data_IF_595764515828
#
_entry.id   IF_595764515828
#
_cell.length_a   1.000
_cell.length_b   1.000
_cell.length_c   1.000
_cell.angle_alpha   90.00
_cell.angle_beta   90.00
_cell.angle_gamma   90.00
#
_symmetry.space_group_name_H-M   'P 1'
#
loop_
_entity.id
_entity.type
_entity.pdbx_description
1 polymer ?
#
# COMPACT_ATOMS: atom_id res chain seq x y z
N UNK A 1 72.97 -185.38 28.18
CA UNK A 1 72.58 -184.23 27.23
C UNK A 1 72.11 -184.64 25.83
N UNK A 2 72.20 -185.38 25.44
CA UNK A 2 71.91 -186.29 23.80
C UNK A 2 69.65 -185.91 23.89
N UNK A 3 69.34 -186.20 24.83
CA UNK A 3 68.05 -186.42 24.99
C UNK A 3 67.38 -184.57 24.22
N UNK A 4 67.66 -183.93 25.69
CA UNK A 4 67.04 -182.74 25.12
C UNK A 4 67.21 -182.42 23.87
N UNK A 5 68.36 -182.31 22.71
CA UNK A 5 68.81 -182.10 21.45
C UNK A 5 67.79 -182.74 20.64
N UNK A 6 67.27 -184.16 20.91
CA UNK A 6 66.32 -184.87 20.17
C UNK A 6 65.20 -184.34 20.28
N UNK A 7 64.86 -184.00 21.70
CA UNK A 7 63.21 -183.60 21.57
C UNK A 7 63.24 -181.89 21.09
N UNK A 8 64.12 -181.30 20.96
CA UNK A 8 64.26 -180.12 20.07
C UNK A 8 64.24 -179.97 18.80
N UNK A 9 64.95 -180.75 18.34
CA UNK A 9 64.69 -181.13 16.72
C UNK A 9 63.45 -181.17 16.25
N UNK A 10 62.87 -182.63 17.35
CA UNK A 10 61.88 -182.76 16.30
C UNK A 10 60.96 -182.05 16.47
N UNK A 11 60.74 -180.88 17.83
CA UNK A 11 59.36 -180.10 17.94
C UNK A 11 59.88 -179.44 17.05
N UNK A 12 60.96 -179.05 17.14
CA UNK A 12 61.16 -177.62 15.92
C UNK A 12 61.01 -178.49 13.92
N UNK A 13 60.75 -179.50 13.87
CA UNK A 13 60.40 -180.45 12.24
C UNK A 13 58.59 -180.38 12.95
N UNK A 14 58.76 -180.82 13.90
CA UNK A 14 56.94 -180.76 13.84
C UNK A 14 56.17 -179.16 13.76
N UNK A 15 56.99 -178.68 14.46
CA UNK A 15 56.40 -176.71 14.10
C UNK A 15 56.47 -176.75 12.65
N UNK A 16 57.67 -176.69 11.98
CA UNK A 16 57.75 -176.41 10.65
C UNK A 16 56.84 -177.40 9.72
N UNK A 17 56.38 -178.69 9.91
CA UNK A 17 55.88 -179.02 9.12
C UNK A 17 54.18 -179.05 8.75
N UNK A 18 53.99 -178.08 10.44
CA UNK A 18 52.38 -177.74 10.64
C UNK A 18 52.47 -176.42 9.71
N UNK A 19 53.72 -175.34 9.85
CA UNK A 19 53.75 -174.14 8.97
C UNK A 19 53.58 -174.69 7.74
N UNK A 20 53.54 -175.41 7.12
CA UNK A 20 54.17 -175.47 5.67
C UNK A 20 52.99 -175.81 5.24
N UNK A 21 52.29 -176.50 6.09
CA UNK A 21 50.46 -177.24 5.60
C UNK A 21 49.74 -176.15 6.00
N UNK A 22 49.63 -174.83 7.07
CA UNK A 22 49.08 -173.56 6.77
C UNK A 22 49.30 -172.85 6.03
N UNK A 23 50.70 -172.13 5.66
CA UNK A 23 50.89 -171.05 4.90
C UNK A 23 50.41 -171.20 3.16
N UNK A 24 50.19 -172.29 2.57
CA UNK A 24 49.33 -172.14 1.14
C UNK A 24 47.91 -171.88 1.66
N UNK A 25 47.00 -172.07 2.56
CA UNK A 25 45.97 -171.59 2.86
C UNK A 25 45.62 -169.70 3.54
N UNK A 26 46.70 -169.54 4.18
CA UNK A 26 46.76 -167.95 4.42
C UNK A 26 47.15 -167.21 2.88
N UNK A 27 47.84 -167.85 2.05
CA UNK A 27 48.63 -166.64 1.08
C UNK A 27 47.30 -166.75 -0.16
N UNK A 28 46.81 -167.85 0.15
CA UNK A 28 45.64 -168.21 -1.23
C UNK A 28 44.23 -167.32 -0.79
N UNK A 29 44.26 -166.49 0.92
CA UNK A 29 43.13 -165.94 0.95
C UNK A 29 43.72 -164.40 0.76
N UNK A 30 45.07 -164.13 1.43
CA UNK A 30 45.70 -163.28 0.65
C UNK A 30 45.79 -162.60 -0.58
N UNK A 31 45.48 -163.32 -1.61
CA UNK A 31 45.88 -163.36 -2.74
C UNK A 31 44.29 -162.71 -3.33
N UNK A 32 43.06 -163.06 -2.71
CA UNK A 32 42.19 -163.39 -3.07
C UNK A 32 41.43 -162.02 -2.48
N UNK A 33 42.07 -161.61 -1.01
CA UNK A 33 41.59 -160.12 -0.58
C UNK A 33 42.02 -159.07 -1.39
N UNK A 34 43.45 -159.35 -2.08
CA UNK A 34 43.96 -158.38 -2.73
C UNK A 34 43.40 -157.86 -4.35
N UNK A 35 43.54 -159.43 -5.29
CA UNK A 35 42.70 -159.17 -6.04
C UNK A 35 41.34 -158.10 -6.10
N UNK A 36 40.74 -158.75 -4.89
CA UNK A 36 39.41 -158.18 -5.01
C UNK A 36 39.13 -156.78 -5.31
N UNK A 37 39.92 -155.87 -4.18
CA UNK A 37 40.27 -155.15 -3.67
C UNK A 37 41.17 -154.09 -4.78
N UNK A 38 41.71 -154.76 -5.80
CA UNK A 38 42.45 -154.15 -7.21
C UNK A 38 41.73 -153.96 -8.52
N UNK A 39 40.51 -155.65 -8.45
CA UNK A 39 39.40 -155.40 -9.25
C UNK A 39 38.43 -153.91 -8.62
N UNK A 40 37.95 -154.07 -7.72
CA UNK A 40 36.85 -152.63 -7.36
C UNK A 40 37.62 -151.29 -7.64
N UNK A 41 38.78 -151.11 -8.10
CA UNK A 41 39.65 -149.77 -7.85
C UNK A 41 40.30 -149.46 -9.36
N UNK A 42 40.11 -150.35 -10.20
CA UNK A 42 40.51 -150.19 -11.66
C UNK A 42 39.56 -150.80 -12.66
N UNK A 43 39.02 -149.62 -13.98
CA UNK A 43 38.11 -150.08 -14.22
C UNK A 43 38.49 -151.02 -15.72
N UNK A 44 38.00 -151.91 -16.07
CA UNK A 44 38.53 -153.18 -16.73
C UNK A 44 37.35 -153.37 -18.01
N UNK A 45 36.03 -152.83 -18.39
CA UNK A 45 35.37 -152.96 -19.36
C UNK A 45 35.51 -151.82 -20.48
N UNK A 46 35.38 -152.33 -21.23
CA UNK A 46 35.19 -151.18 -22.84
C UNK A 46 34.48 -150.13 -22.44
N UNK A 47 33.19 -150.58 -22.12
CA UNK A 47 31.88 -149.33 -22.22
C UNK A 47 32.34 -148.40 -20.94
N UNK A 48 32.97 -148.87 -19.61
CA UNK A 48 32.75 -147.75 -18.58
C UNK A 48 33.70 -146.83 -18.84
N UNK A 49 35.14 -147.01 -19.91
CA UNK A 49 36.12 -146.24 -20.37
C UNK A 49 34.96 -145.44 -21.83
N UNK A 50 34.53 -145.91 -22.38
CA UNK A 50 33.34 -145.13 -23.35
C UNK A 50 32.61 -144.34 -22.23
N UNK A 51 31.33 -144.70 -21.06
CA UNK A 51 31.09 -143.60 -20.28
C UNK A 51 31.84 -142.64 -19.89
N UNK A 52 33.30 -142.70 -19.33
CA UNK A 52 34.09 -142.10 -18.28
C UNK A 52 34.50 -140.93 -19.75
N UNK A 53 34.83 -141.11 -21.05
CA UNK A 53 35.07 -140.37 -22.09
C UNK A 53 33.61 -139.75 -22.64
N UNK A 54 32.82 -140.11 -22.58
CA UNK A 54 30.86 -139.46 -22.74
C UNK A 54 30.58 -138.57 -21.74
N UNK A 55 31.12 -138.83 -20.37
CA UNK A 55 30.55 -137.50 -19.08
C UNK A 55 31.88 -137.07 -18.90
N UNK A 56 32.70 -137.12 -19.84
CA UNK A 56 33.95 -135.74 -19.84
C UNK A 56 33.76 -134.65 -20.98
N UNK A 57 33.30 -135.37 -22.19
CA UNK A 57 32.37 -135.14 -23.00
C UNK A 57 31.31 -133.58 -23.07
N UNK A 58 30.45 -134.66 -21.82
CA UNK A 58 29.06 -133.84 -21.71
C UNK A 58 29.70 -133.00 -20.29
N UNK A 59 30.44 -132.95 -19.31
CA UNK A 59 31.09 -132.13 -18.33
C UNK A 59 31.90 -130.55 -19.48
N UNK A 60 32.24 -130.83 -20.56
CA UNK A 60 33.00 -129.53 -21.18
C UNK A 60 32.07 -129.23 -21.93
N UNK A 61 30.96 -130.38 -22.39
CA UNK A 61 29.74 -129.38 -23.22
C UNK A 61 28.97 -128.59 -22.56
N UNK A 62 28.84 -129.24 -21.36
CA UNK A 62 28.17 -128.61 -20.20
C UNK A 62 28.71 -127.11 -19.98
N UNK A 63 29.99 -127.05 -19.65
CA UNK A 63 30.79 -125.90 -19.04
C UNK A 63 31.03 -125.11 -19.81
N UNK A 64 31.09 -125.25 -21.61
CA UNK A 64 30.94 -124.55 -22.77
C UNK A 64 29.40 -123.90 -22.86
N UNK A 65 28.37 -124.84 -22.43
CA UNK A 65 27.35 -124.04 -22.94
C UNK A 65 27.11 -122.83 -21.30
N UNK A 66 27.29 -123.12 -20.28
CA UNK A 66 27.44 -122.23 -18.92
C UNK A 66 28.01 -121.42 -19.19
N UNK A 67 29.07 -121.14 -19.86
CA UNK A 67 30.11 -120.15 -20.28
C UNK A 67 29.49 -119.28 -21.35
N UNK A 68 28.97 -119.82 -22.08
CA UNK A 68 28.47 -119.18 -23.10
C UNK A 68 27.20 -118.24 -22.97
N UNK A 69 26.40 -118.63 -22.39
CA UNK A 69 25.27 -118.51 -21.75
C UNK A 69 25.92 -117.03 -20.37
N UNK A 70 27.05 -117.64 -19.67
CA UNK A 70 27.40 -115.92 -19.12
C UNK A 70 27.67 -115.22 -19.71
N UNK A 71 28.76 -115.50 -20.83
CA UNK A 71 29.14 -114.67 -21.73
C UNK A 71 28.37 -113.68 -22.44
N UNK A 72 26.94 -114.38 -23.02
CA UNK A 72 25.37 -113.57 -23.07
C UNK A 72 25.19 -113.02 -22.33
N UNK A 73 24.68 -112.95 -21.20
CA UNK A 73 24.40 -112.52 -19.92
C UNK A 73 25.30 -111.11 -19.75
N UNK A 74 26.80 -111.60 -19.88
CA UNK A 74 27.47 -110.48 -19.29
C UNK A 74 27.46 -109.14 -20.30
N UNK A 75 27.48 -109.79 -21.69
CA UNK A 75 26.96 -108.69 -22.68
C UNK A 75 25.87 -107.94 -23.23
N UNK A 76 24.69 -108.89 -22.51
CA UNK A 76 23.47 -108.02 -22.51
C UNK A 76 23.24 -106.60 -21.20
N UNK A 77 24.18 -107.28 -20.28
CA UNK A 77 24.54 -106.80 -18.70
C UNK A 77 25.49 -105.06 -19.34
N UNK A 78 26.76 -105.04 -20.25
CA UNK A 78 27.36 -104.00 -20.80
C UNK A 78 26.11 -103.28 -21.87
N UNK A 79 25.99 -103.87 -22.61
CA UNK A 79 24.86 -103.32 -23.28
C UNK A 79 23.84 -102.26 -22.79
N UNK A 80 23.53 -102.84 -22.01
CA UNK A 80 22.36 -102.33 -21.05
C UNK A 80 22.88 -101.27 -20.02
N UNK A 81 23.95 -101.09 -19.48
CA UNK A 81 25.06 -100.30 -19.06
C UNK A 81 25.40 -99.10 -19.80
N UNK A 82 25.93 -99.55 -21.02
CA UNK A 82 26.43 -98.88 -21.69
C UNK A 82 24.97 -97.67 -22.48
N UNK A 83 23.64 -98.21 -22.81
CA UNK A 83 22.68 -97.41 -23.13
C UNK A 83 22.07 -95.98 -21.75
N UNK A 84 22.07 -97.01 -20.46
CA UNK A 84 21.91 -95.69 -19.63
C UNK A 84 23.04 -94.78 -19.44
N UNK A 85 24.60 -95.44 -19.45
CA UNK A 85 25.71 -94.54 -19.51
C UNK A 85 25.29 -93.21 -20.32
N UNK A 86 24.85 -93.88 -21.65
CA UNK A 86 24.32 -92.79 -23.25
C UNK A 86 23.20 -91.81 -22.23
N UNK A 87 22.38 -92.53 -21.87
CA UNK A 87 21.13 -91.63 -21.91
C UNK A 87 21.37 -90.66 -20.49
N UNK A 88 21.79 -91.20 -19.32
CA UNK A 88 22.54 -90.50 -18.36
C UNK A 88 23.24 -88.94 -18.72
N UNK A 89 24.67 -89.76 -20.11
CA UNK A 89 25.25 -88.53 -20.73
C UNK A 89 24.51 -87.34 -21.44
N UNK A 90 23.61 -88.24 -22.02
CA UNK A 90 23.02 -86.98 -22.78
C UNK A 90 21.53 -85.96 -21.81
N UNK A 91 21.72 -86.41 -20.77
CA UNK A 91 20.87 -85.89 -19.33
C UNK A 91 21.66 -84.47 -18.89
N UNK A 92 22.82 -85.26 -18.75
CA UNK A 92 23.87 -84.26 -18.23
C UNK A 92 24.37 -82.88 -19.23
N UNK A 93 24.70 -83.45 -20.62
CA UNK A 93 24.25 -82.42 -21.32
C UNK A 93 23.26 -81.40 -21.37
N UNK A 94 22.19 -82.12 -21.12
CA UNK A 94 20.97 -81.05 -21.53
C UNK A 94 20.69 -79.88 -19.93
N UNK A 95 21.21 -80.72 -19.06
CA UNK A 95 21.34 -79.69 -17.86
C UNK A 95 22.55 -79.07 -18.08
N UNK A 96 23.55 -79.29 -18.54
CA UNK A 96 24.74 -78.44 -18.73
C UNK A 96 24.02 -77.23 -19.65
N UNK A 97 23.71 -77.22 -20.65
CA UNK A 97 22.75 -76.12 -21.54
C UNK A 97 22.16 -75.43 -21.08
N UNK A 98 20.96 -76.15 -20.20
CA UNK A 98 20.07 -75.57 -19.51
C UNK A 98 20.82 -74.56 -18.16
N UNK A 99 21.73 -75.26 -17.71
CA UNK A 99 22.35 -73.87 -16.59
C UNK A 99 23.08 -73.17 -17.19
N UNK A 100 24.17 -72.89 -18.57
CA UNK A 100 24.92 -72.61 -19.22
C UNK A 100 23.61 -71.13 -19.51
N UNK A 101 22.70 -71.21 -20.43
CA UNK A 101 21.70 -71.06 -20.66
C UNK A 101 21.00 -69.63 -19.68
N UNK A 102 20.65 -70.37 -18.32
CA UNK A 102 20.00 -69.64 -17.13
C UNK A 102 21.57 -69.01 -16.78
N UNK A 103 22.65 -69.48 -16.47
CA UNK A 103 23.65 -68.48 -16.26
C UNK A 103 24.21 -67.29 -16.73
N UNK A 104 23.54 -67.05 -18.83
CA UNK A 104 23.87 -66.47 -19.43
C UNK A 104 22.63 -64.80 -18.97
N UNK A 105 21.41 -65.48 -18.38
CA UNK A 105 20.18 -64.58 -18.09
C UNK A 105 20.58 -64.39 -16.95
N UNK A 106 21.07 -64.69 -15.82
CA UNK A 106 21.34 -64.06 -14.59
C UNK A 106 22.51 -63.21 -14.98
N UNK A 107 23.48 -63.00 -15.64
CA UNK A 107 24.40 -62.18 -15.85
C UNK A 107 23.82 -61.06 -16.43
N UNK A 108 23.03 -61.09 -17.25
CA UNK A 108 22.35 -60.03 -18.39
C UNK A 108 21.36 -59.54 -17.13
N UNK A 109 20.52 -60.25 -16.29
CA UNK A 109 19.46 -59.55 -15.67
C UNK A 109 20.96 -58.68 -14.35
N UNK A 110 22.17 -59.11 -14.10
CA UNK A 110 22.67 -58.56 -12.82
C UNK A 110 23.31 -57.44 -13.89
N UNK A 111 23.52 -57.62 -15.28
CA UNK A 111 24.41 -56.19 -15.48
C UNK A 111 23.25 -55.12 -16.01
N UNK A 112 21.64 -55.04 -16.37
CA UNK A 112 20.27 -54.40 -16.43
C UNK A 112 20.24 -54.07 -14.43
N UNK A 113 20.44 -54.63 -13.53
CA UNK A 113 20.21 -54.14 -12.25
C UNK A 113 21.45 -53.06 -12.06
N UNK A 114 22.78 -53.45 -11.96
CA UNK A 114 24.14 -52.32 -11.83
C UNK A 114 23.26 -51.25 -12.41
N UNK A 115 22.65 -51.45 -14.12
CA UNK A 115 22.30 -50.25 -15.05
C UNK A 115 21.33 -49.32 -14.30
N UNK A 116 20.67 -50.11 -13.48
CA UNK A 116 19.29 -48.97 -13.23
C UNK A 116 19.79 -48.56 -11.59
N UNK A 117 20.51 -49.45 -11.01
CA UNK A 117 20.85 -48.63 -9.56
C UNK A 117 22.42 -47.65 -9.98
N UNK A 118 22.54 -47.35 -11.06
CA UNK A 118 23.40 -46.59 -11.66
C UNK A 118 22.81 -45.35 -11.74
N UNK A 119 21.38 -45.61 -12.86
CA UNK A 119 20.65 -44.41 -13.28
C UNK A 119 19.84 -44.11 -11.75
N UNK A 120 19.27 -44.74 -11.21
CA UNK A 120 18.56 -44.51 -9.73
C UNK A 120 19.87 -43.47 -8.91
N UNK A 121 20.49 -43.98 -8.48
CA UNK A 121 22.28 -42.86 -8.34
C UNK A 121 21.76 -41.63 -8.91
N UNK A 122 22.22 -41.31 -9.80
CA UNK A 122 22.69 -40.00 -10.80
C UNK A 122 21.21 -39.30 -10.70
N UNK A 123 19.54 -40.21 -10.74
CA UNK A 123 18.59 -38.81 -10.52
C UNK A 123 18.35 -38.61 -9.06
N UNK A 124 18.90 -39.59 -7.96
CA UNK A 124 18.74 -39.13 -6.71
C UNK A 124 19.33 -37.72 -6.56
N UNK A 125 21.04 -37.74 -7.16
CA UNK A 125 22.00 -36.82 -7.24
C UNK A 125 21.21 -35.79 -7.88
N UNK A 126 20.76 -35.71 -9.42
CA UNK A 126 20.02 -34.47 -9.66
C UNK A 126 18.21 -34.16 -8.95
N UNK A 127 18.12 -34.71 -8.25
CA UNK A 127 16.69 -34.75 -7.42
C UNK A 127 17.32 -33.81 -6.39
N UNK A 128 18.26 -34.58 -5.41
CA UNK A 128 19.26 -33.16 -4.58
C UNK A 128 19.45 -32.20 -4.92
N UNK A 129 19.99 -31.93 -6.15
CA UNK A 129 20.65 -30.93 -6.94
C UNK A 129 19.54 -29.73 -6.93
N UNK A 130 18.13 -30.30 -7.72
CA UNK A 130 17.43 -29.55 -7.89
C UNK A 130 16.29 -29.08 -6.86
N UNK A 131 16.01 -29.59 -5.61
CA UNK A 131 15.51 -29.61 -4.08
C UNK A 131 16.56 -28.63 -3.53
N UNK A 132 17.66 -28.69 -3.63
CA UNK A 132 18.46 -27.25 -2.92
C UNK A 132 18.42 -26.09 -3.66
N UNK A 133 18.29 -26.07 -5.29
CA UNK A 133 17.91 -25.02 -5.74
C UNK A 133 16.34 -24.38 -5.75
N UNK A 134 15.89 -24.78 -5.40
CA UNK A 134 14.03 -24.75 -4.98
C UNK A 134 14.43 -24.46 -3.84
N UNK A 135 14.92 -24.50 -2.71
CA UNK A 135 15.20 -23.95 -1.45
C UNK A 135 15.84 -22.72 -1.13
N UNK A 136 17.19 -23.07 -2.54
CA UNK A 136 17.40 -21.56 -2.49
C UNK A 136 16.44 -20.24 -3.43
N UNK A 137 16.16 -20.81 -4.23
CA UNK A 137 14.81 -19.89 -4.59
C UNK A 137 13.94 -19.31 -3.89
N UNK A 138 12.97 -20.49 -3.03
CA UNK A 138 11.96 -20.00 -2.20
C UNK A 138 13.08 -19.04 -1.42
N UNK A 139 13.90 -19.32 -0.61
CA UNK A 139 14.95 -18.24 0.08
C UNK A 139 14.80 -16.87 -0.76
N UNK A 140 15.01 -16.78 -1.77
CA UNK A 140 15.15 -15.65 -2.56
C UNK A 140 13.88 -14.74 -2.62
N UNK A 141 13.01 -15.67 -3.10
CA UNK A 141 11.14 -15.01 -3.18
C UNK A 141 10.55 -14.54 -1.37
N UNK A 142 11.35 -15.37 -0.23
CA UNK A 142 10.99 -14.77 0.61
C UNK A 142 11.47 -13.40 1.07
N UNK A 143 13.18 -13.19 0.95
CA UNK A 143 13.30 -12.23 0.73
C UNK A 143 12.91 -10.76 -0.24
N UNK A 144 13.16 -11.14 -1.03
CA UNK A 144 12.22 -10.06 -2.22
C UNK A 144 10.87 -9.54 -1.93
N UNK A 145 10.15 -10.65 -0.99
CA UNK A 145 8.28 -10.37 -0.71
C UNK A 145 8.97 -9.86 0.82
N UNK A 146 9.88 -9.56 1.74
CA UNK A 146 10.28 -8.65 2.82
C UNK A 146 10.45 -7.30 2.65
N UNK A 147 11.44 -7.56 1.31
CA UNK A 147 12.18 -6.21 0.69
C UNK A 147 10.45 -5.30 -0.13
N UNK A 148 9.56 -6.29 -0.71
CA UNK A 148 8.47 -5.44 -1.29
C UNK A 148 7.77 -4.90 -0.01
N UNK A 149 7.50 -5.69 1.20
CA UNK A 149 6.66 -5.22 2.27
C UNK A 149 7.34 -4.03 2.67
N UNK A 150 8.55 -3.69 2.77
CA UNK A 150 8.91 -2.56 3.71
C UNK A 150 9.20 -1.26 2.66
N UNK A 151 9.14 -1.46 1.12
CA UNK A 151 8.86 -0.63 0.17
C UNK A 151 7.62 -0.15 0.65
N UNK A 152 6.78 -0.88 0.39
CA UNK A 152 5.44 -0.60 0.48
C UNK A 152 4.93 0.12 1.96
N UNK A 153 5.41 -0.24 3.22
CA UNK A 153 5.37 0.67 3.87
C UNK A 153 6.36 1.91 3.60
N UNK A 154 7.28 2.41 3.46
CA UNK A 154 8.23 3.45 2.86
C UNK A 154 7.10 4.13 2.05
N UNK A 155 6.74 3.33 1.59
CA UNK A 155 5.55 4.39 -0.23
C UNK A 155 4.47 5.11 0.56
N UNK A 156 3.67 4.03 1.58
CA UNK A 156 2.52 4.54 2.53
C UNK A 156 2.82 5.58 3.34
N UNK A 157 3.80 5.24 3.81
CA UNK A 157 4.88 6.60 4.84
C UNK A 157 5.18 7.86 4.21
N UNK A 158 5.19 7.87 3.12
CA UNK A 158 5.83 8.83 1.83
C UNK A 158 4.85 9.72 1.30
N UNK A 159 3.82 9.00 0.94
CA UNK A 159 2.57 9.37 0.93
C UNK A 159 1.66 10.29 1.79
N UNK A 160 1.96 9.59 3.17
CA UNK A 160 0.78 10.67 4.33
C UNK A 160 1.84 11.48 4.37
N UNK A 161 3.03 11.53 4.84
CA UNK A 161 3.90 12.73 4.58
C UNK A 161 3.58 13.79 3.47
N UNK A 162 3.46 13.33 2.24
CA UNK A 162 3.01 13.99 0.90
C UNK A 162 1.41 14.60 1.55
N UNK A 163 0.24 14.01 1.74
CA UNK A 163 -0.56 14.39 1.60
C UNK A 163 -0.41 15.18 3.09
N UNK A 164 -0.01 15.29 4.19
CA UNK A 164 0.12 16.09 5.40
C UNK A 164 0.57 17.16 4.46
N UNK A 165 1.99 17.91 3.96
CA UNK A 165 2.50 18.73 3.36
C UNK A 165 1.48 19.29 2.69
N UNK A 166 0.47 18.54 1.94
CA UNK A 166 -0.36 19.24 1.10
C UNK A 166 -1.37 20.26 2.07
N UNK A 167 -1.74 19.59 2.99
CA UNK A 167 -3.00 19.83 4.02
C UNK A 167 -2.26 21.31 4.80
N UNK A 168 -1.02 21.15 4.81
CA UNK A 168 -0.19 22.41 5.44
C UNK A 168 -0.15 23.36 4.44
N UNK A 169 0.34 23.03 3.12
CA UNK A 169 0.41 23.88 1.92
C UNK A 169 -0.73 24.80 2.08
N UNK A 170 -2.05 24.22 1.88
CA UNK A 170 -3.51 24.50 1.52
C UNK A 170 -3.50 25.60 2.67
N UNK A 171 -3.33 25.20 4.53
CA UNK A 171 -3.76 25.84 5.61
C UNK A 171 -2.72 26.71 5.26
N UNK A 172 -1.55 27.32 5.30
CA UNK A 172 -0.28 28.62 4.78
C UNK A 172 -1.19 29.11 3.53
N UNK A 173 -1.61 28.65 2.45
CA UNK A 173 -2.67 29.32 1.47
C UNK A 173 -3.65 30.18 1.69
N UNK A 174 -4.70 29.29 2.93
CA UNK A 174 -5.46 29.85 3.20
C UNK A 174 -5.10 31.11 4.38
N UNK A 175 -4.45 31.19 4.97
CA UNK A 175 -3.84 32.31 5.76
C UNK A 175 -2.73 33.67 4.88
N UNK A 176 -2.20 33.27 4.14
CA UNK A 176 -1.43 34.19 3.29
C UNK A 176 -3.05 34.83 2.80
N UNK A 177 -4.07 34.22 2.36
CA UNK A 177 -4.89 34.90 1.32
C UNK A 177 -6.01 35.82 3.01
N UNK A 178 -6.41 35.05 3.78
CA UNK A 178 -6.17 36.12 5.51
C UNK A 178 -5.45 37.34 5.54
N UNK A 179 -4.53 37.23 5.53
CA UNK A 179 -2.99 38.46 5.65
C UNK A 179 -3.42 39.55 4.55
N UNK A 180 -3.58 38.43 2.74
CA UNK A 180 -4.03 39.61 2.03
C UNK A 180 -5.24 40.42 2.29
N UNK A 181 -6.02 40.35 2.74
CA UNK A 181 -7.54 40.80 2.96
C UNK A 181 -7.11 41.13 3.88
N UNK A 182 -6.48 41.07 4.87
CA UNK A 182 -6.52 42.15 6.53
C UNK A 182 -5.49 43.23 5.72
N UNK A 183 -4.53 43.31 5.43
CA UNK A 183 -3.28 44.13 4.33
C UNK A 183 -4.63 45.08 3.39
N UNK A 184 -5.62 44.82 2.64
CA UNK A 184 -6.69 45.07 2.14
C UNK A 184 -7.21 45.94 2.61
N UNK A 185 -7.90 45.35 3.96
CA UNK A 185 -8.58 46.40 4.49
C UNK A 185 -7.60 47.40 5.50
N UNK A 186 -6.56 47.54 5.87
CA UNK A 186 -5.52 48.46 6.63
C UNK A 186 -5.35 49.21 5.40
N UNK A 187 -5.16 48.97 4.13
CA UNK A 187 -4.86 50.10 3.09
C UNK A 187 -6.35 50.60 3.10
N UNK A 188 -7.29 50.05 2.84
CA UNK A 188 -8.73 51.06 2.44
C UNK A 188 -8.73 51.89 3.69
N UNK A 189 -8.63 51.24 5.04
CA UNK A 189 -8.17 52.41 6.76
C UNK A 189 -7.38 53.43 6.38
N UNK A 190 -6.59 53.09 6.21
CA UNK A 190 -5.26 53.87 5.77
C UNK A 190 -5.92 55.48 4.66
N UNK A 191 -6.63 54.75 3.82
CA UNK A 191 -6.61 55.67 2.86
C UNK A 191 -7.59 56.36 3.23
N UNK A 192 -9.09 56.10 3.84
CA UNK A 192 -9.59 56.91 4.38
C UNK A 192 -9.09 57.47 5.89
N UNK A 193 -8.48 57.30 6.60
CA UNK A 193 -7.73 57.98 7.62
C UNK A 193 -6.84 59.33 6.58
N UNK A 194 -5.96 58.88 5.77
CA UNK A 194 -5.45 60.35 5.33
C UNK A 194 -6.38 60.71 4.25
N UNK A 195 -7.22 60.68 3.79
CA UNK A 195 -8.39 61.32 3.60
C UNK A 195 -9.22 62.24 4.80
N UNK A 196 -9.36 61.83 5.64
CA UNK A 196 -9.87 62.59 6.48
C UNK A 196 -9.23 63.43 7.29
N UNK A 197 -7.98 62.52 7.46
CA UNK A 197 -6.73 63.73 7.57
C UNK A 197 -6.40 65.16 6.57
N UNK A 198 -6.53 64.74 5.26
CA UNK A 198 -6.54 65.97 4.53
C UNK A 198 -8.13 66.66 4.24
N UNK A 199 -9.08 66.36 4.66
CA UNK A 199 -10.80 66.78 4.83
C UNK A 199 -10.10 68.23 6.38
N UNK A 200 -9.98 67.23 7.52
CA UNK A 200 -9.50 68.15 8.76
C UNK A 200 -8.36 68.84 8.69
N UNK A 201 -7.36 68.98 7.55
CA UNK A 201 -6.20 70.37 6.92
C UNK A 201 -6.86 71.20 6.37
N UNK A 202 -7.69 70.89 5.62
CA UNK A 202 -8.49 72.02 4.69
C UNK A 202 -9.59 72.84 5.36
N UNK A 203 -9.68 71.64 6.08
CA UNK A 203 -11.35 72.44 7.35
C UNK A 203 -10.53 73.61 8.51
N UNK A 204 -9.32 72.80 8.65
CA UNK A 204 -8.90 73.70 9.84
C UNK A 204 -7.90 75.08 8.87
N UNK A 205 -7.32 74.87 7.96
CA UNK A 205 -7.08 76.43 6.75
C UNK A 205 -7.98 77.00 6.66
N UNK A 206 -9.47 76.79 6.14
CA UNK A 206 -10.61 77.56 5.48
C UNK A 206 -10.85 77.96 7.28
N UNK A 207 -10.82 77.58 8.34
CA UNK A 207 -11.51 78.01 9.80
C UNK A 207 -10.22 79.17 10.05
N UNK A 208 -8.79 78.98 9.32
CA UNK A 208 -8.17 79.65 10.02
C UNK A 208 -7.76 81.24 8.96
N UNK A 209 -8.57 80.87 7.92
CA UNK A 209 -8.73 81.88 6.65
C UNK A 209 -10.29 83.17 7.10
N UNK A 210 -10.99 82.50 7.71
CA UNK A 210 -12.23 82.59 8.49
C UNK A 210 -12.14 83.26 9.07
N UNK A 211 -11.47 83.16 10.33
CA UNK A 211 -11.01 83.91 11.28
C UNK A 211 -9.72 85.23 11.17
N UNK A 212 -9.22 85.11 10.19
CA UNK A 212 -8.37 86.12 9.69
C UNK A 212 -9.41 87.25 9.33
N UNK A 213 -10.17 86.69 8.11
CA UNK A 213 -11.10 87.59 7.64
C UNK A 213 -12.13 88.10 8.85
N UNK A 214 -12.67 87.89 9.49
CA UNK A 214 -13.18 88.13 10.89
C UNK A 214 -12.36 89.28 11.55
N UNK A 215 -11.18 88.75 11.56
CA UNK A 215 -10.00 89.90 12.55
C UNK A 215 -9.80 90.71 11.69
N UNK A 216 -9.78 91.08 10.46
CA UNK A 216 -9.62 91.67 9.03
C UNK A 216 -11.11 92.82 9.26
N UNK A 217 -12.04 92.31 9.26
CA UNK A 217 -13.72 92.87 10.12
C UNK A 217 -13.26 93.51 11.05
N UNK A 218 -13.43 92.91 12.33
CA UNK A 218 -13.13 93.45 13.98
C UNK A 218 -12.20 94.65 13.60
N UNK A 219 -10.69 94.68 12.67
CA UNK A 219 -9.87 95.79 12.84
C UNK A 219 -10.68 97.08 12.00
N UNK A 220 -11.36 96.28 11.10
CA UNK A 220 -12.19 97.34 10.19
C UNK A 220 -13.04 98.46 10.76
N UNK A 221 -14.05 97.68 12.24
CA UNK A 221 -14.84 97.93 12.86
C UNK A 221 -14.16 98.81 13.51
N UNK A 222 -13.29 98.70 14.27
CA UNK A 222 -12.50 99.16 15.22
C UNK A 222 -11.84 100.29 14.87
N UNK A 223 -11.42 100.48 13.41
CA UNK A 223 -11.28 101.56 13.03
C UNK A 223 -12.02 102.65 12.67
N UNK A 224 -13.64 101.71 12.49
CA UNK A 224 -14.62 102.76 12.12
C UNK A 224 -14.83 102.92 13.84
N UNK A 225 -14.63 102.30 15.00
CA UNK A 225 -15.54 102.65 16.11
C UNK A 225 -14.21 104.33 16.53
N UNK A 226 -12.53 103.95 15.95
CA UNK A 226 -12.36 105.07 16.13
C UNK A 226 -11.83 106.63 15.29
N UNK A 227 -12.32 106.23 14.24
CA UNK A 227 -13.40 107.27 13.41
C UNK A 227 -14.19 107.82 13.93
N UNK A 228 -15.25 107.30 14.24
CA UNK A 228 -16.36 107.68 14.94
C UNK A 228 -16.27 108.65 15.94
N UNK A 229 -15.42 107.80 17.38
CA UNK A 229 -15.26 108.33 18.09
C UNK A 229 -14.31 109.75 18.45
N UNK A 230 -13.47 109.52 17.14
CA UNK A 230 -12.56 110.89 16.44
C UNK A 230 -13.65 111.90 15.96
N UNK A 231 -15.01 111.20 14.82
CA UNK A 231 -16.18 112.40 14.98
C UNK A 231 -16.51 112.90 15.84
N UNK A 232 -17.04 111.92 16.90
CA UNK A 232 -17.50 112.81 18.21
C UNK A 232 -16.42 113.33 18.64
N UNK A 233 -15.52 113.45 19.00
CA UNK A 233 -13.85 114.48 19.98
C UNK A 233 -14.00 115.65 18.81
N UNK A 234 -14.38 115.73 17.53
CA UNK A 234 -14.25 116.72 16.84
C UNK A 234 -15.68 117.63 16.82
N UNK A 235 -17.06 116.51 16.86
CA UNK A 235 -18.00 117.31 16.73
C UNK A 235 -18.19 117.72 18.48
N UNK A 236 -17.88 117.39 19.50
CA UNK A 236 -17.32 118.26 20.83
C UNK A 236 -16.70 119.19 21.02
N UNK A 237 -15.49 119.30 20.39
CA UNK A 237 -14.55 119.91 19.78
C UNK A 237 -15.35 121.17 19.31
N UNK A 238 -16.56 121.35 18.61
CA UNK A 238 -16.91 122.18 17.64
C UNK A 238 -18.36 122.75 18.48
N UNK A 239 -18.80 121.39 19.58
CA UNK A 239 -19.82 122.47 20.12
C UNK A 239 -18.96 123.20 21.63
N UNK A 240 -17.85 122.70 21.68
CA UNK A 240 -17.27 123.52 22.69
C UNK A 240 -16.47 124.79 22.33
N UNK A 241 -16.47 124.69 20.95
CA UNK A 241 -16.49 125.94 20.46
C UNK A 241 -17.25 127.09 20.13
N UNK A 242 -18.95 126.48 19.86
CA UNK A 242 -19.96 127.13 20.00
C UNK A 242 -20.31 127.83 21.11
N UNK A 243 -19.76 126.72 22.19
CA UNK A 243 -19.87 127.02 23.35
C UNK A 243 -18.77 128.15 24.15
N UNK A 244 -18.09 128.29 23.56
CA UNK A 244 -17.09 129.58 23.79
C UNK A 244 -17.51 130.48 23.04
N UNK A 245 -18.28 130.40 21.96
CA UNK A 245 -18.94 131.32 20.86
C UNK A 245 -20.27 132.26 21.72
N UNK A 246 -20.95 131.46 22.10
CA UNK A 246 -21.70 131.98 23.04
C UNK A 246 -21.52 132.55 24.37
N UNK A 247 -20.59 131.77 24.86
CA UNK A 247 -19.77 132.47 25.75
C UNK A 247 -19.54 134.21 25.56
N UNK A 248 -18.82 134.52 24.58
CA UNK A 248 -18.28 135.44 24.07
C UNK A 248 -19.26 136.58 23.59
N UNK A 249 -20.63 136.05 22.90
CA UNK A 249 -21.82 136.55 23.16
C UNK A 249 -22.77 137.29 24.22
N UNK A 250 -22.03 137.00 25.40
CA UNK A 250 -23.29 137.48 26.32
C UNK A 250 -22.60 138.51 27.15
N UNK A 251 -21.26 139.18 27.39
CA UNK A 251 -20.97 140.21 27.88
C UNK A 251 -20.58 141.61 27.29
N UNK A 252 -21.76 141.71 26.70
CA UNK A 252 -21.55 143.43 26.77
C UNK A 252 -22.43 144.22 25.56
N UNK A 253 -23.27 145.31 26.03
CA UNK A 253 -24.22 145.59 25.19
C UNK A 253 -24.61 146.92 24.29
N UNK A 254 -25.61 146.94 23.36
CA UNK A 254 -26.51 147.87 23.55
C UNK A 254 -27.72 148.38 22.06
N UNK A 255 -28.80 148.55 22.23
CA UNK A 255 -29.21 148.90 21.15
C UNK A 255 -29.88 148.13 19.37
N UNK A 256 -30.89 147.75 19.45
CA UNK A 256 -31.99 148.17 17.82
C UNK A 256 -31.72 146.67 17.46
N UNK A 257 -32.75 146.45 16.56
CA UNK A 257 -34.13 146.82 16.55
C UNK A 257 -35.38 146.32 15.72
N UNK A 258 -36.81 145.60 15.40
CA UNK A 258 -37.18 145.39 14.78
C UNK A 258 -37.24 144.09 14.63
N UNK A 259 -38.29 143.58 15.09
CA UNK A 259 -39.52 143.28 14.22
C UNK A 259 -39.90 142.37 12.96
N UNK A 260 -40.43 140.96 12.90
CA UNK A 260 -41.46 140.88 12.86
C UNK A 260 -41.42 140.54 11.12
N UNK A 261 -41.95 139.76 10.32
CA UNK A 261 -43.34 138.89 10.84
C UNK A 261 -43.67 137.44 10.24
N UNK A 262 -44.12 136.43 10.40
CA UNK A 262 -45.23 136.08 9.01
C UNK A 262 -44.52 135.13 8.36
N UNK A 263 -45.31 133.39 8.42
CA UNK A 263 -45.81 132.99 7.49
C UNK A 263 -44.62 132.06 6.72
N UNK A 264 -44.85 130.64 6.93
CA UNK A 264 -45.60 130.31 6.26
C UNK A 264 -46.32 128.59 6.55
N UNK A 265 -47.34 128.55 6.57
CA UNK A 265 -48.39 127.24 6.85
C UNK A 265 -48.14 126.49 5.78
N UNK A 266 -47.00 126.56 4.95
CA UNK A 266 -46.52 125.87 3.89
C UNK A 266 -45.71 124.47 4.41
N UNK A 267 -45.05 124.96 5.20
CA UNK A 267 -43.80 123.82 5.98
C UNK A 267 -44.49 122.72 6.70
N UNK A 268 -45.66 122.96 7.15
CA UNK A 268 -46.51 121.44 8.07
C UNK A 268 -46.65 120.73 6.53
N UNK A 269 -47.58 120.89 5.77
CA UNK A 269 -48.22 120.86 4.86
C UNK A 269 -47.32 119.26 4.31
N UNK A 270 -46.01 120.03 3.75
CA UNK A 270 -44.82 119.03 3.18
C UNK A 270 -44.53 117.86 4.59
N UNK A 271 -44.41 118.58 5.80
CA UNK A 271 -44.43 117.03 6.81
C UNK A 271 -44.81 116.20 7.17
N UNK A 272 -46.43 117.04 6.63
CA UNK A 272 -47.41 115.72 6.86
C UNK A 272 -47.59 114.63 5.83
N UNK A 273 -47.19 115.56 4.43
CA UNK A 273 -47.06 114.40 3.36
C UNK A 273 -46.26 113.53 3.18
N UNK A 274 -45.11 113.91 3.71
CA UNK A 274 -43.56 113.25 4.02
C UNK A 274 -43.72 112.17 4.77
N UNK A 275 -44.86 112.30 6.01
CA UNK A 275 -45.13 110.85 7.46
C UNK A 275 -46.22 110.18 7.08
N UNK A 276 -47.32 110.77 5.72
CA UNK A 276 -48.54 109.60 4.87
C UNK A 276 -48.13 109.16 4.21
N UNK A 277 -46.35 109.48 3.31
CA UNK A 277 -45.93 108.67 2.57
C UNK A 277 -44.83 107.53 3.06
N UNK A 278 -44.42 107.89 3.88
CA UNK A 278 -43.20 106.95 4.73
C UNK A 278 -44.16 105.75 5.79
N UNK A 279 -45.34 106.22 6.11
CA UNK A 279 -46.71 105.75 6.53
C UNK A 279 -47.29 104.26 5.85
N UNK A 280 -47.24 105.05 4.69
CA UNK A 280 -47.98 103.65 3.33
C UNK A 280 -46.48 102.99 3.04
N UNK A 281 -45.70 103.17 2.82
CA UNK A 281 -44.86 102.20 2.82
C UNK A 281 -44.28 101.53 4.02
N UNK A 282 -43.66 102.10 4.90
CA UNK A 282 -43.43 100.43 6.50
C UNK A 282 -45.17 99.98 5.76
N UNK A 283 -46.34 100.69 5.70
CA UNK A 283 -47.52 99.29 6.11
C UNK A 283 -47.60 98.76 4.84
N UNK A 284 -47.15 99.02 3.66
CA UNK A 284 -47.02 97.62 2.91
C UNK A 284 -45.98 96.62 2.65
N UNK A 285 -44.43 97.22 3.31
CA UNK A 285 -43.71 96.24 3.57
C UNK A 285 -43.69 95.11 4.85
N UNK A 286 -44.63 96.03 5.52
CA UNK A 286 -45.43 95.13 6.74
C UNK A 286 -46.22 94.27 5.93
N UNK A 287 -47.55 94.52 5.09
CA UNK A 287 -48.29 93.76 4.42
C UNK A 287 -47.58 92.92 3.29
N UNK A 288 -46.60 92.93 2.93
CA UNK A 288 -45.44 92.20 1.87
C UNK A 288 -44.99 91.14 3.33
N UNK A 289 -45.04 91.16 4.38
CA UNK A 289 -44.50 90.22 5.26
C UNK A 289 -45.36 89.10 5.86
N UNK A 290 -46.37 89.89 6.34
CA UNK A 290 -47.17 89.59 6.84
C UNK A 290 -48.02 88.39 5.80
N UNK A 291 -47.97 88.11 4.42
CA UNK A 291 -48.53 87.98 3.38
C UNK A 291 -50.28 87.86 3.62
N UNK A 292 -50.82 87.01 2.43
CA UNK A 292 -52.13 87.27 2.03
C UNK A 292 -53.66 87.35 3.20
N UNK A 293 -52.99 86.85 4.63
CA UNK A 293 -54.29 86.50 5.51
C UNK A 293 -54.40 87.73 6.55
N UNK A 294 -53.48 89.12 6.30
CA UNK A 294 -53.41 90.16 7.13
C UNK A 294 -54.62 90.98 7.46
N UNK A 295 -55.30 91.36 8.57
CA UNK A 295 -56.19 92.38 8.91
C UNK A 295 -56.41 93.31 8.51
N UNK A 296 -55.30 93.81 7.58
CA UNK A 296 -55.14 94.96 7.30
C UNK A 296 -55.23 94.89 5.84
N UNK A 297 -55.38 93.69 5.04
CA UNK A 297 -55.55 93.04 3.23
C UNK A 297 -56.95 93.38 3.82
N UNK A 298 -57.67 92.72 4.61
CA UNK A 298 -59.71 93.09 4.78
C UNK A 298 -59.73 94.26 4.92
N UNK A 299 -59.33 95.06 6.08
CA UNK A 299 -59.67 96.06 5.85
C UNK A 299 -59.35 97.29 4.65
N UNK A 300 -58.05 97.25 4.11
CA UNK A 300 -58.33 98.23 2.35
C UNK A 300 -59.19 97.67 1.20
N UNK A 301 -60.04 96.05 1.79
CA UNK A 301 -60.92 95.59 0.76
C UNK A 301 -62.35 95.92 1.02
N UNK A 302 -62.45 96.73 2.54
CA UNK A 302 -63.73 96.86 2.82
C UNK A 302 -64.16 98.55 2.23
N UNK A 303 -65.34 99.07 1.51
CA UNK A 303 -65.25 99.85 0.61
C UNK A 303 -66.34 100.44 1.42
N UNK A 304 -66.03 101.57 1.83
CA UNK A 304 -66.86 102.57 2.82
C UNK A 304 -67.13 104.01 2.17
N UNK A 305 -68.58 104.54 2.04
CA UNK A 305 -68.58 105.64 1.06
C UNK A 305 -68.13 107.33 1.95
N UNK A 306 -67.38 108.49 1.76
CA UNK A 306 -67.74 109.81 1.00
C UNK A 306 -67.86 110.18 2.63
N UNK A 307 -67.40 111.69 2.63
CA UNK A 307 -67.22 112.92 3.62
C UNK A 307 -65.85 113.41 3.20
N UNK A 308 -66.00 114.12 2.02
CA UNK A 308 -65.85 115.35 1.32
C UNK A 308 -65.26 116.05 2.19
N UNK A 309 -64.13 116.52 2.80
CA UNK A 309 -63.22 117.56 3.38
C UNK A 309 -61.81 118.28 2.81
N UNK A 310 -61.90 119.22 1.63
CA UNK A 310 -60.45 119.44 1.67
C UNK A 310 -59.16 118.19 0.87
N UNK A 311 -59.05 118.45 -0.25
CA UNK A 311 -57.67 118.16 -0.93
C UNK A 311 -56.63 117.43 -0.38
N UNK A 312 -56.73 116.90 -0.02
CA UNK A 312 -55.44 115.75 0.44
C UNK A 312 -55.99 114.40 -0.25
N UNK A 313 -55.54 113.34 -0.25
CA UNK A 313 -55.66 112.20 -0.87
C UNK A 313 -55.35 111.22 -0.03
N UNK A 314 -56.70 109.91 0.59
CA UNK A 314 -56.75 109.27 1.69
C UNK A 314 -55.66 108.20 1.57
N UNK A 315 -55.14 107.94 2.97
CA UNK A 315 -54.43 106.88 2.88
C UNK A 315 -54.27 105.36 2.31
N UNK A 316 -55.40 105.16 2.80
CA UNK A 316 -55.96 103.79 1.66
C UNK A 316 -55.75 103.74 0.58
N UNK A 317 -56.22 105.55 -0.35
CA UNK A 317 -56.21 105.65 -1.39
C UNK A 317 -54.55 105.53 -2.16
N UNK A 318 -53.66 105.84 -1.21
CA UNK A 318 -52.06 105.66 -1.85
C UNK A 318 -51.71 104.48 -1.80
N UNK A 319 -51.84 103.61 -0.31
CA UNK A 319 -51.69 102.38 -0.34
C UNK A 319 -52.12 101.34 -1.66
N UNK A 320 -53.29 101.21 -2.19
CA UNK A 320 -53.98 100.73 -3.34
C UNK A 320 -52.94 101.16 -4.51
N UNK A 321 -52.51 102.72 -5.04
CA UNK A 321 -51.91 102.89 -6.07
C UNK A 321 -50.58 102.65 -6.10
N UNK A 322 -49.87 102.02 -4.75
CA UNK A 322 -49.01 101.97 -4.20
C UNK A 322 -48.72 100.69 -4.56
N UNK A 323 -49.37 99.54 -4.83
CA UNK A 323 -50.27 98.05 -4.78
C UNK A 323 -50.23 97.61 -6.24
N UNK A 324 -50.67 99.03 -6.67
CA UNK A 324 -50.95 98.56 -8.81
C UNK A 324 -50.15 98.64 -9.43
N UNK A 325 -48.81 100.01 -8.73
CA UNK A 325 -48.01 100.23 -9.62
C UNK A 325 -46.65 98.76 -9.23
N UNK A 326 -46.92 98.07 -8.32
CA UNK A 326 -46.31 97.04 -7.85
C UNK A 326 -46.90 95.77 -8.26
N UNK A 327 -47.86 95.50 -9.15
CA UNK A 327 -48.17 94.87 -9.90
C UNK A 327 -48.41 94.94 -11.70
N UNK A 328 -47.57 96.17 -11.61
CA UNK A 328 -47.08 96.03 -13.38
C UNK A 328 -45.89 96.03 -13.92
N UNK A 329 -45.04 95.71 -12.92
CA UNK A 329 -43.72 95.41 -13.43
C UNK A 329 -43.79 93.90 -13.47
#
# INVERSE_FOLDING_TARGET
MIQSTLFFILGFLSAGFLALLVAPAIWRRAVTLTRRRVEASVPLTMDEIQAGKDSVRAELAMTIRKLEMNLKAAKEKVAAQMLEMNALRDEQKRALTERDVKSQSYQQLEARAAKLEEELAHREEDFQAVSERLVEHERKLEARDAELKKLGRMYDEASLDASSRQIEAVAHESRLDKLKADISILRNERKEADQKAREVTADNKAAREALKAEHKKVAGLERRVEQLTASLADAEDRLERRERELGRLRDKPDQGGGKAARRDEAGEAMLREQIHQLAAEVVNLTAKLDGPDSPIGKALAEKTPNGASGGTTSLADRIRALQQAAGKQ
#
